data_IF_652824102264
#
_entry.id   IF_652824102264
#
_cell.length_a   1.000
_cell.length_b   1.000
_cell.length_c   1.000
_cell.angle_alpha   90.00
_cell.angle_beta   90.00
_cell.angle_gamma   90.00
#
_symmetry.space_group_name_H-M   'P 1'
#
loop_
_entity.id
_entity.type
_entity.pdbx_description
1 polymer ?
#
# COMPACT_ATOMS: atom_id res chain seq x y z
N UNK A 1 20.50 -44.28 7.02
CA UNK A 1 20.05 -43.64 6.34
C UNK A 1 20.16 -42.37 5.85
N UNK A 2 21.42 -41.52 4.98
CA UNK A 2 21.40 -40.39 5.29
C UNK A 2 19.85 -40.25 4.24
N UNK A 3 19.19 -38.72 4.88
CA UNK A 3 17.96 -38.08 4.65
C UNK A 3 18.47 -37.33 3.90
N UNK A 4 18.87 -38.09 2.39
CA UNK A 4 19.38 -36.54 1.10
C UNK A 4 17.88 -35.91 1.13
N UNK A 5 17.24 -34.57 2.19
CA UNK A 5 16.04 -33.80 1.73
C UNK A 5 16.20 -33.26 1.26
N UNK A 6 16.45 -33.21 0.17
CA UNK A 6 16.51 -31.93 -1.28
C UNK A 6 17.16 -30.69 -1.08
N UNK A 7 17.70 -30.38 0.37
CA UNK A 7 18.37 -29.51 0.85
C UNK A 7 20.15 -29.37 -0.05
N UNK A 8 20.61 -30.71 -0.14
CA UNK A 8 21.58 -30.85 -0.79
C UNK A 8 21.45 -31.06 -2.41
N UNK A 9 20.39 -31.17 -2.89
CA UNK A 9 20.12 -30.93 -4.10
C UNK A 9 20.26 -29.45 -4.65
N UNK A 10 20.01 -28.62 -3.64
CA UNK A 10 20.13 -27.32 -3.58
C UNK A 10 21.45 -26.40 -3.66
N UNK A 11 22.37 -26.87 -3.29
CA UNK A 11 23.67 -26.81 -2.85
C UNK A 11 24.18 -27.03 -4.23
N UNK A 12 24.20 -28.28 -4.66
CA UNK A 12 24.96 -28.57 -5.87
C UNK A 12 24.24 -27.97 -6.93
N UNK A 13 22.71 -27.89 -7.35
CA UNK A 13 22.47 -26.65 -8.37
C UNK A 13 23.24 -25.61 -8.03
N UNK A 14 23.20 -24.87 -7.38
CA UNK A 14 23.83 -23.66 -6.83
C UNK A 14 25.37 -23.77 -6.92
N UNK A 15 25.94 -24.48 -7.09
CA UNK A 15 27.61 -24.67 -7.36
C UNK A 15 27.42 -24.52 -8.69
N UNK A 16 26.69 -25.84 -9.35
CA UNK A 16 26.98 -26.06 -11.05
C UNK A 16 26.61 -24.72 -11.75
N UNK A 17 25.79 -23.69 -10.85
CA UNK A 17 25.52 -22.49 -11.52
C UNK A 17 26.40 -21.41 -11.44
N UNK A 18 26.69 -21.31 -10.31
CA UNK A 18 27.84 -21.03 -10.02
C UNK A 18 28.80 -20.87 -10.95
N UNK A 19 29.33 -22.59 -11.41
CA UNK A 19 30.89 -23.10 -11.93
C UNK A 19 30.67 -22.46 -13.93
N UNK A 20 29.21 -22.66 -14.34
CA UNK A 20 28.73 -22.37 -15.31
C UNK A 20 28.78 -21.14 -15.55
N UNK A 21 28.59 -20.06 -14.80
CA UNK A 21 28.49 -18.16 -14.90
C UNK A 21 29.92 -17.87 -14.57
N UNK A 22 30.90 -19.11 -13.80
CA UNK A 22 32.17 -18.32 -13.41
C UNK A 22 32.45 -17.62 -12.22
N UNK A 23 33.38 -17.61 -11.32
CA UNK A 23 33.67 -16.31 -9.91
C UNK A 23 34.11 -15.25 -10.48
N UNK A 24 34.48 -14.64 -12.05
CA UNK A 24 34.38 -13.68 -12.53
C UNK A 24 33.16 -12.78 -12.53
N UNK A 25 32.32 -13.22 -12.77
CA UNK A 25 31.08 -12.70 -13.68
C UNK A 25 30.27 -12.21 -11.96
N UNK A 26 30.49 -13.24 -11.08
CA UNK A 26 29.56 -13.22 -9.76
C UNK A 26 29.48 -12.17 -9.10
N UNK A 27 30.95 -11.58 -9.09
CA UNK A 27 31.11 -10.32 -8.25
C UNK A 27 30.60 -9.19 -9.17
N UNK A 28 30.74 -9.00 -10.34
CA UNK A 28 30.11 -7.86 -11.25
C UNK A 28 28.98 -7.84 -11.44
N UNK A 29 27.72 -8.68 -11.04
CA UNK A 29 26.30 -9.02 -10.68
C UNK A 29 26.02 -8.54 -9.42
N UNK A 30 26.74 -8.81 -8.51
CA UNK A 30 26.04 -8.03 -7.46
C UNK A 30 27.16 -6.68 -6.99
N UNK A 31 27.61 -6.63 -7.63
CA UNK A 31 27.96 -5.10 -7.58
C UNK A 31 26.63 -3.87 -8.50
N UNK A 32 26.05 -4.74 -9.90
CA UNK A 32 25.31 -4.01 -10.14
C UNK A 32 23.79 -4.11 -9.60
N UNK A 33 23.59 -5.35 -8.74
CA UNK A 33 22.58 -5.27 -8.00
C UNK A 33 22.37 -4.44 -6.92
N UNK A 34 23.87 -4.63 -6.10
CA UNK A 34 23.98 -3.51 -5.41
C UNK A 34 23.83 -2.12 -5.37
N UNK A 35 24.14 -2.12 -6.59
CA UNK A 35 24.26 -0.40 -7.19
C UNK A 35 22.38 -0.11 -7.14
N UNK A 36 21.98 -0.88 -7.88
CA UNK A 36 20.70 -0.98 -8.65
C UNK A 36 19.72 -0.60 -6.99
N UNK A 37 19.79 -1.76 -6.09
CA UNK A 37 19.08 -1.78 -4.65
C UNK A 37 19.47 -0.04 -3.95
N UNK A 38 20.84 0.10 -4.13
CA UNK A 38 21.09 1.31 -3.57
C UNK A 38 20.34 2.79 -3.91
N UNK A 39 20.64 2.86 -5.29
CA UNK A 39 19.95 3.77 -6.05
C UNK A 39 18.40 3.58 -5.77
N UNK A 40 17.35 2.02 -5.42
CA UNK A 40 16.28 2.23 -5.35
C UNK A 40 16.16 2.90 -4.09
N UNK A 41 16.88 2.62 -2.70
CA UNK A 41 16.64 2.57 -1.37
C UNK A 41 16.64 4.69 -1.69
N UNK A 42 17.82 5.06 -1.87
CA UNK A 42 17.87 6.69 -2.48
C UNK A 42 16.32 7.23 -2.98
N UNK A 43 15.95 6.89 -4.23
CA UNK A 43 14.68 6.57 -4.48
C UNK A 43 13.35 6.45 -3.71
N UNK A 44 13.36 5.52 -2.91
CA UNK A 44 12.71 5.75 -1.69
C UNK A 44 12.35 6.40 -0.52
N UNK A 45 13.67 6.81 -0.52
CA UNK A 45 13.64 8.04 0.81
C UNK A 45 13.49 8.83 -0.03
N UNK A 46 13.52 9.37 -0.86
CA UNK A 46 13.36 11.09 -1.43
C UNK A 46 11.63 10.93 -1.67
N UNK A 47 10.97 9.80 -2.54
CA UNK A 47 9.76 9.55 -2.40
C UNK A 47 9.03 9.62 -0.88
N UNK A 48 9.53 8.93 0.22
CA UNK A 48 8.74 8.95 1.51
C UNK A 48 9.12 10.63 2.27
N UNK A 49 10.38 11.33 2.19
CA UNK A 49 10.27 12.28 2.66
C UNK A 49 9.07 13.46 1.90
N UNK A 50 9.07 13.12 0.43
CA UNK A 50 7.89 13.82 0.14
C UNK A 50 6.60 13.48 0.27
N UNK A 51 6.55 12.43 0.11
CA UNK A 51 5.04 11.83 0.99
C UNK A 51 4.62 12.52 2.24
N UNK A 52 5.68 12.05 2.92
CA UNK A 52 5.71 13.13 4.32
C UNK A 52 5.47 14.38 4.86
N UNK A 53 6.20 14.94 3.77
CA UNK A 53 5.82 16.84 3.72
C UNK A 53 4.23 17.08 3.34
N UNK A 54 3.95 16.28 1.79
CA UNK A 54 2.23 16.52 1.44
C UNK A 54 1.36 15.92 2.79
N UNK A 55 1.71 14.84 3.56
CA UNK A 55 0.51 14.53 4.36
C UNK A 55 0.86 15.55 5.84
N UNK A 56 2.05 15.75 6.01
CA UNK A 56 2.00 16.66 7.20
C UNK A 56 1.18 18.18 6.55
N UNK A 57 1.14 18.77 5.46
CA UNK A 57 0.23 19.64 4.76
C UNK A 57 -1.02 19.33 4.70
N UNK A 58 -1.39 18.21 4.34
CA UNK A 58 -2.45 17.71 3.72
C UNK A 58 -2.89 16.34 5.00
N UNK A 59 -4.37 16.63 6.07
CA UNK A 59 -4.54 15.51 7.23
C UNK A 59 -4.95 14.70 6.50
N UNK A 60 -3.85 13.76 5.54
CA UNK A 60 -4.43 12.21 4.75
C UNK A 60 -3.90 10.89 5.27
N UNK A 61 -3.91 10.31 6.12
CA UNK A 61 -3.30 9.24 6.19
C UNK A 61 -3.74 7.88 5.41
N UNK A 62 -3.02 7.66 4.29
CA UNK A 62 -3.18 6.16 3.55
C UNK A 62 -2.25 5.81 3.58
N UNK A 63 -1.57 4.39 3.99
CA UNK A 63 -0.53 3.62 3.71
C UNK A 63 -0.11 3.15 2.41
N UNK A 64 -0.85 3.33 1.36
CA UNK A 64 -0.08 2.80 0.14
C UNK A 64 0.02 4.68 -0.89
N UNK A 65 1.27 4.51 -1.49
CA UNK A 65 1.01 5.80 -2.18
C UNK A 65 0.38 5.91 -3.39
N UNK A 66 -0.79 5.80 -3.40
CA UNK A 66 -1.52 6.02 -4.56
C UNK A 66 -2.72 7.31 -4.52
N UNK A 67 -2.15 8.44 -4.43
CA UNK A 67 -3.79 9.79 -4.55
C UNK A 67 -4.94 9.27 -4.68
N UNK A 68 -5.98 8.45 -4.44
CA UNK A 68 -7.07 8.27 -4.01
C UNK A 68 -7.85 8.64 -2.88
N UNK A 69 -8.37 10.06 -2.59
CA UNK A 69 -9.26 10.21 -1.68
C UNK A 69 -10.30 9.33 -0.57
N UNK A 70 -9.50 8.45 -0.93
CA UNK A 70 -10.64 7.37 -0.24
C UNK A 70 -10.41 7.24 1.46
N UNK A 71 -11.27 8.17 2.24
CA UNK A 71 -11.79 8.10 3.34
C UNK A 71 -12.44 6.07 3.40
N UNK A 72 -10.76 6.07 4.44
CA UNK A 72 -10.74 4.70 4.99
C UNK A 72 -12.01 3.76 4.95
N UNK A 73 -11.89 2.47 5.07
CA UNK A 73 -13.04 1.58 5.39
C UNK A 73 -13.81 2.27 5.95
N UNK A 74 -15.16 2.28 5.75
CA UNK A 74 -16.51 3.19 6.49
C UNK A 74 -16.62 2.24 7.28
N UNK A 75 -15.94 2.11 8.83
CA UNK A 75 -16.05 0.75 10.15
C UNK A 75 -17.39 1.61 10.46
N UNK A 76 -17.99 2.57 10.68
CA UNK A 76 -19.04 2.71 11.40
C UNK A 76 -20.58 2.77 10.47
N UNK A 77 -21.43 2.10 11.13
CA UNK A 77 -22.38 2.91 10.22
C UNK A 77 -23.08 4.22 10.25
N UNK A 78 -22.55 4.94 10.92
CA UNK A 78 -22.94 6.37 11.18
C UNK A 78 -21.52 6.87 10.24
N UNK A 79 -20.61 6.31 9.85
CA UNK A 79 -19.63 7.23 8.93
C UNK A 79 -20.28 6.69 7.51
N UNK A 80 -20.33 5.92 6.60
CA UNK A 80 -21.90 5.07 6.01
C UNK A 80 -22.65 6.54 5.91
N UNK A 81 -23.79 6.69 6.67
CA UNK A 81 -24.88 7.37 6.31
C UNK A 81 -24.01 8.71 6.20
N UNK A 82 -22.99 9.38 7.05
CA UNK A 82 -22.53 10.48 6.61
C UNK A 82 -21.74 10.99 4.87
N UNK A 83 -21.55 9.55 4.81
CA UNK A 83 -20.81 9.16 3.23
C UNK A 83 -21.64 9.58 2.05
N UNK A 84 -22.83 9.23 2.16
CA UNK A 84 -24.10 9.29 1.92
C UNK A 84 -25.19 10.91 1.84
N UNK A 85 -24.95 10.59 3.33
CA UNK A 85 -25.47 12.26 3.44
C UNK A 85 -24.54 13.41 2.36
N UNK A 86 -23.45 13.41 2.61
CA UNK A 86 -21.88 14.68 1.68
C UNK A 86 -22.70 14.20 0.44
N UNK A 87 -22.77 12.59 -0.23
CA UNK A 87 -23.08 12.61 -1.69
C UNK A 87 -24.09 12.96 -1.83
N UNK A 88 -24.99 13.27 -1.41
CA UNK A 88 -26.36 13.95 -1.51
C UNK A 88 -26.35 14.92 -1.30
N UNK A 89 -25.47 16.04 -0.57
CA UNK A 89 -25.53 17.61 -0.47
C UNK A 89 -26.39 17.48 0.99
N UNK A 90 -26.34 16.75 2.16
CA UNK A 90 -27.04 17.25 3.47
C UNK A 90 -25.74 16.95 4.35
N UNK A 91 -25.85 18.28 4.89
CA UNK A 91 -24.95 18.53 6.58
C UNK A 91 -25.13 17.44 6.99
N UNK A 92 -23.99 16.24 7.71
CA UNK A 92 -24.18 15.55 8.77
C UNK A 92 -24.13 15.96 10.06
N UNK A 93 -23.35 17.00 10.43
CA UNK A 93 -23.06 17.87 11.55
C UNK A 93 -23.90 18.02 12.33
N UNK A 94 -24.40 17.58 13.59
CA UNK A 94 -24.78 17.72 14.67
C UNK A 94 -26.52 16.95 14.56
N UNK A 95 -26.40 16.12 13.78
CA UNK A 95 -27.95 15.26 13.23
C UNK A 95 -27.02 14.09 14.00
N UNK A 96 -28.96 13.27 14.22
CA UNK A 96 -28.60 11.88 15.01
C UNK A 96 -28.50 10.84 13.97
N UNK A 97 -28.31 10.06 13.84
CA UNK A 97 -28.07 8.81 13.09
C UNK A 97 -29.82 8.61 12.70
N UNK A 98 -30.55 8.50 13.55
CA UNK A 98 -31.85 7.97 12.59
C UNK A 98 -32.33 9.34 12.21
N UNK A 99 -32.20 10.69 12.48
CA UNK A 99 -32.68 11.36 11.89
C UNK A 99 -31.91 11.70 10.21
N UNK A 100 -30.48 11.58 10.64
CA UNK A 100 -30.08 11.54 8.93
C UNK A 100 -30.16 10.22 8.00
N UNK A 101 -30.88 9.16 8.41
CA UNK A 101 -31.62 8.14 7.86
C UNK A 101 -32.95 8.72 7.02
N UNK A 102 -33.20 9.17 8.26
CA UNK A 102 -35.01 9.45 7.88
C UNK A 102 -34.52 10.38 7.09
N UNK A 103 -33.82 11.27 6.58
CA UNK A 103 -32.96 12.67 5.87
C UNK A 103 -33.05 11.99 4.36
N UNK A 104 -32.24 11.06 4.21
CA UNK A 104 -31.57 10.21 3.42
C UNK A 104 -32.60 9.73 2.92
N UNK A 105 -33.36 9.09 3.23
CA UNK A 105 -34.93 8.33 2.72
C UNK A 105 -35.58 9.06 1.70
N UNK A 106 -35.96 10.75 2.80
CA UNK A 106 -36.68 11.19 1.54
C UNK A 106 -36.30 12.16 0.45
N UNK A 107 -34.70 12.62 0.53
CA UNK A 107 -34.27 12.41 -0.56
C UNK A 107 -33.69 11.55 -1.74
N UNK A 108 -33.68 10.46 -1.32
CA UNK A 108 -33.88 9.22 -2.23
C UNK A 108 -35.22 8.96 -2.97
N UNK A 109 -36.46 9.06 -1.85
CA UNK A 109 -37.54 8.84 -2.93
C UNK A 109 -38.45 10.21 -3.25
N UNK A 110 -37.57 11.50 -3.06
CA UNK A 110 -38.39 12.57 -4.07
C UNK A 110 -37.76 13.24 -5.39
N UNK A 111 -36.83 12.02 -5.81
CA UNK A 111 -36.20 11.74 -7.42
C UNK A 111 -37.23 11.32 -8.30
#
# INVERSE_FOLDING_TARGET
>A
MINIGGSEWIIIVLLFLILIVGSKHLPSLGRSIGKAVGEYERARASIRRELDRINANTNTNTGIGLTIPIKGPVSSEREKLEAVARALGIDPNGVSDDELRRLLHERLNNK
#
